data_IF_966259745457
#
_entry.id   IF_966259745457
#
_cell.length_a   1.000
_cell.length_b   1.000
_cell.length_c   1.000
_cell.angle_alpha   90.00
_cell.angle_beta   90.00
_cell.angle_gamma   90.00
#
_symmetry.space_group_name_H-M   'P 1'
#
loop_
_entity.id
_entity.type
_entity.pdbx_description
1 polymer ?
#
# COMPACT_ATOMS: atom_id res chain seq x y z
N UNK A 1 -23.46 4.34 12.27
CA UNK A 1 -22.64 3.14 11.39
C UNK A 1 -21.54 3.11 11.70
N UNK A 2 -21.60 1.65 12.61
CA UNK A 2 -20.11 1.27 13.61
C UNK A 2 -19.46 0.50 12.60
N UNK A 3 -18.72 1.37 12.49
CA UNK A 3 -17.47 -0.09 11.57
C UNK A 3 -16.69 -0.80 12.48
N UNK A 4 -17.03 -1.90 12.06
CA UNK A 4 -16.83 -2.85 12.79
C UNK A 4 -14.91 -3.05 12.86
N UNK A 5 -14.46 -3.49 13.51
CA UNK A 5 -12.51 -3.25 13.62
C UNK A 5 -12.34 -5.19 12.98
N UNK A 6 -11.28 -4.75 12.07
CA UNK A 6 -10.67 -6.50 11.38
C UNK A 6 -9.86 -6.42 12.88
N UNK A 7 -9.90 -7.67 12.33
CA UNK A 7 -9.25 -8.87 13.80
C UNK A 7 -7.84 -8.09 13.64
N UNK A 8 -7.13 -7.82 14.74
CA UNK A 8 -5.63 -7.03 15.26
C UNK A 8 -5.95 -5.42 14.92
N UNK A 9 -6.82 -4.67 14.74
CA UNK A 9 -7.12 -3.72 14.55
C UNK A 9 -7.28 -2.76 16.19
N UNK A 10 -6.43 -2.09 16.75
CA UNK A 10 -7.26 -1.56 18.02
C UNK A 10 -7.22 -0.36 18.07
N UNK A 11 -8.21 0.29 18.73
CA UNK A 11 -8.83 1.99 18.83
C UNK A 11 -7.91 2.71 19.60
N UNK A 12 -7.12 2.21 19.85
CA UNK A 12 -6.48 2.85 20.97
C UNK A 12 -4.97 3.65 20.30
N UNK A 13 -5.46 4.91 20.71
CA UNK A 13 -4.20 6.22 19.66
C UNK A 13 -3.22 6.09 19.84
N UNK A 14 -2.97 5.67 21.19
CA UNK A 14 -1.78 5.80 21.95
C UNK A 14 -0.64 4.89 22.05
N UNK A 15 -0.34 4.31 21.02
CA UNK A 15 0.44 3.16 20.93
C UNK A 15 1.56 3.44 20.70
N UNK A 16 2.96 2.64 21.07
CA UNK A 16 4.46 3.23 21.33
C UNK A 16 5.03 3.60 19.71
N UNK A 17 3.78 3.25 18.23
CA UNK A 17 4.42 3.46 17.02
C UNK A 17 3.75 4.65 16.78
N UNK A 18 2.47 5.19 17.01
CA UNK A 18 2.11 6.29 16.92
C UNK A 18 2.40 7.27 17.53
N UNK A 19 3.38 7.36 18.92
CA UNK A 19 3.67 8.69 19.54
C UNK A 19 5.40 8.61 18.83
N UNK A 20 5.75 7.75 18.53
CA UNK A 20 7.34 7.96 17.65
C UNK A 20 6.75 8.49 16.82
N UNK A 21 6.01 8.31 15.47
CA UNK A 21 5.61 9.00 14.55
C UNK A 21 5.30 10.63 14.79
N UNK A 22 4.53 10.74 15.78
CA UNK A 22 4.02 12.20 16.21
C UNK A 22 5.39 12.65 16.93
N UNK A 23 6.26 12.24 16.98
CA UNK A 23 7.29 12.72 17.94
C UNK A 23 8.24 13.32 16.57
N UNK A 24 8.81 11.96 15.61
CA UNK A 24 9.03 12.68 14.70
C UNK A 24 8.60 13.31 13.67
N UNK A 25 7.15 13.60 13.37
CA UNK A 25 6.75 14.90 12.96
C UNK A 25 7.05 16.49 13.87
N UNK A 26 7.09 16.42 15.30
CA UNK A 26 7.66 17.41 16.35
C UNK A 26 8.90 17.93 15.68
N UNK A 27 9.83 16.98 16.00
CA UNK A 27 11.60 16.74 15.24
C UNK A 27 11.41 17.40 13.82
N UNK A 28 10.80 17.67 12.26
CA UNK A 28 11.10 18.27 11.61
C UNK A 28 10.94 19.29 11.88
N UNK A 29 10.96 20.09 11.81
CA UNK A 29 11.21 22.30 12.27
C UNK A 29 12.27 21.93 13.29
N UNK A 30 12.57 21.41 14.33
CA UNK A 30 13.76 21.44 14.71
C UNK A 30 14.66 20.94 14.04
N UNK A 31 14.60 20.21 13.20
CA UNK A 31 15.46 19.63 12.39
C UNK A 31 15.90 20.90 10.93
N UNK A 32 15.06 21.98 10.56
CA UNK A 32 14.88 22.80 9.46
C UNK A 32 15.47 23.98 10.51
N UNK A 33 15.32 24.33 11.60
CA UNK A 33 16.06 25.34 12.24
C UNK A 33 17.40 24.61 12.58
N UNK A 34 17.57 23.91 12.72
CA UNK A 34 19.09 23.66 13.38
C UNK A 34 19.56 23.54 12.17
N UNK A 35 19.34 23.62 10.96
CA UNK A 35 19.98 23.29 9.65
C UNK A 35 19.87 25.36 8.73
N UNK A 36 19.00 26.01 9.15
CA UNK A 36 18.80 26.88 8.20
C UNK A 36 19.11 28.29 9.57
N UNK A 37 19.02 27.73 10.87
CA UNK A 37 19.20 29.64 11.78
C UNK A 37 21.13 29.89 11.90
N UNK A 38 21.24 30.75 11.85
CA UNK A 38 22.72 30.70 12.32
C UNK A 38 22.64 31.04 14.17
N UNK A 39 21.93 29.86 14.57
CA UNK A 39 22.00 29.77 16.02
C UNK A 39 23.20 29.52 16.75
N UNK A 40 24.61 29.06 16.07
CA UNK A 40 25.39 29.46 16.84
C UNK A 40 25.78 30.98 17.63
N UNK A 41 25.43 31.82 16.04
CA UNK A 41 25.89 33.15 16.28
C UNK A 41 24.93 33.93 17.27
N UNK A 42 23.88 33.44 17.26
CA UNK A 42 22.49 34.39 18.05
C UNK A 42 22.68 33.54 19.89
N UNK A 43 23.23 32.32 19.84
CA UNK A 43 23.56 31.89 21.17
C UNK A 43 24.77 32.40 22.02
N UNK A 44 25.78 33.21 20.80
CA UNK A 44 27.02 32.92 21.30
C UNK A 44 27.70 32.18 21.91
N UNK A 45 27.61 30.63 20.73
CA UNK A 45 28.44 29.43 21.69
C UNK A 45 29.50 29.42 21.13
N UNK A 46 30.78 30.00 21.96
CA UNK A 46 31.97 29.83 21.28
C UNK A 46 32.56 28.14 21.39
N UNK A 47 32.59 28.27 19.76
CA UNK A 47 33.48 27.19 19.55
C UNK A 47 32.60 26.07 18.32
N UNK A 48 31.35 26.35 18.48
CA UNK A 48 30.51 25.85 17.16
C UNK A 48 30.34 26.47 16.26
N UNK A 49 31.49 25.60 14.79
CA UNK A 49 31.94 25.96 13.75
C UNK A 49 30.60 25.77 12.67
N UNK A 50 31.09 26.54 11.47
CA UNK A 50 29.69 25.93 10.55
C UNK A 50 29.75 24.70 9.81
N UNK A 51 30.72 24.10 9.84
CA UNK A 51 30.96 22.62 9.84
C UNK A 51 30.33 21.85 11.08
N UNK A 52 30.85 22.20 12.69
CA UNK A 52 29.95 21.56 13.80
C UNK A 52 28.12 21.33 13.60
N UNK A 53 27.38 23.05 12.88
CA UNK A 53 26.52 22.87 12.75
C UNK A 53 25.82 22.06 11.62
N UNK A 54 26.71 22.01 10.80
CA UNK A 54 25.37 21.00 9.51
C UNK A 54 26.22 19.83 10.09
N UNK A 55 26.79 19.20 10.72
CA UNK A 55 27.06 17.47 11.29
C UNK A 55 26.31 17.70 12.34
N UNK A 56 25.81 18.24 13.20
CA UNK A 56 24.51 18.25 13.67
C UNK A 56 23.14 17.60 13.08
N UNK A 57 22.99 19.07 12.40
CA UNK A 57 21.51 18.60 10.99
C UNK A 57 21.55 17.17 10.95
N UNK A 58 22.82 17.20 9.58
CA UNK A 58 22.96 15.54 9.65
C UNK A 58 22.68 14.83 10.31
N UNK A 59 23.35 14.41 11.49
CA UNK A 59 22.86 13.67 12.68
C UNK A 59 21.18 13.75 12.69
N UNK A 60 20.48 14.87 12.89
CA UNK A 60 19.14 14.80 13.73
C UNK A 60 18.66 14.68 12.54
N UNK A 61 18.93 14.45 10.93
CA UNK A 61 18.25 13.88 9.82
C UNK A 61 18.15 12.78 9.90
N UNK A 62 19.42 12.02 9.97
CA UNK A 62 19.56 10.17 9.63
C UNK A 62 18.87 9.89 11.13
N UNK A 63 18.89 10.73 12.59
CA UNK A 63 18.40 9.81 13.16
C UNK A 63 17.22 10.05 13.27
N UNK A 64 15.86 10.41 12.80
CA UNK A 64 14.72 11.26 11.91
C UNK A 64 14.56 9.74 11.34
N UNK A 65 15.25 9.45 10.15
CA UNK A 65 15.00 8.60 9.14
C UNK A 65 14.56 7.10 9.50
N UNK A 66 15.98 6.92 10.58
CA UNK A 66 15.75 5.84 11.12
C UNK A 66 14.98 5.45 12.34
N UNK A 67 14.82 6.45 12.74
CA UNK A 67 13.33 6.53 13.44
C UNK A 67 11.77 5.67 12.43
N UNK A 68 11.88 6.17 11.29
CA UNK A 68 10.98 5.22 10.27
C UNK A 68 11.30 3.60 10.52
N UNK A 69 12.34 3.60 10.50
CA UNK A 69 12.50 1.94 10.22
C UNK A 69 11.90 1.36 11.44
N UNK A 70 12.76 1.94 12.18
CA UNK A 70 12.07 1.16 13.99
C UNK A 70 10.65 1.43 14.32
N UNK A 71 9.88 2.08 14.15
CA UNK A 71 8.27 2.25 14.44
C UNK A 71 7.84 1.23 13.38
N UNK A 72 8.33 1.02 12.49
CA UNK A 72 7.49 0.00 11.30
C UNK A 72 7.83 -1.42 11.70
N UNK A 73 9.38 -1.51 12.72
CA UNK A 73 9.61 -3.02 13.14
C UNK A 73 8.52 -2.86 14.02
N UNK A 74 8.49 -2.45 15.11
CA UNK A 74 7.63 -2.12 16.82
C UNK A 74 6.14 -2.52 16.37
N UNK A 75 5.75 -1.91 15.23
CA UNK A 75 4.00 -1.74 15.02
C UNK A 75 3.81 -3.59 14.44
N UNK A 76 4.80 -3.76 13.67
CA UNK A 76 4.58 -5.39 13.13
C UNK A 76 4.98 -6.30 14.10
N UNK A 77 5.86 -6.28 14.94
CA UNK A 77 6.06 -7.29 15.95
C UNK A 77 5.50 -6.80 16.89
N UNK A 78 4.26 -6.03 16.96
CA UNK A 78 3.66 -6.40 18.60
C UNK A 78 2.16 -6.40 18.07
N UNK A 79 2.15 -6.19 16.90
CA UNK A 79 0.64 -6.36 16.53
C UNK A 79 -0.78 -5.24 16.87
N UNK A 80 -0.07 -4.36 16.55
CA UNK A 80 -0.11 -2.97 17.23
C UNK A 80 -0.57 -2.25 16.50
N UNK A 81 -1.35 -2.88 15.15
CA UNK A 81 -1.26 -1.64 14.03
C UNK A 81 -2.73 -0.77 13.75
N UNK A 82 -2.67 0.54 13.75
CA UNK A 82 -3.57 1.44 13.92
C UNK A 82 -4.28 1.93 13.02
N UNK A 83 -5.29 2.42 12.62
CA UNK A 83 -6.22 3.12 11.35
C UNK A 83 -5.00 4.36 11.13
N UNK A 84 -5.13 5.15 12.56
CA UNK A 84 -4.03 6.29 13.00
C UNK A 84 -2.59 6.35 12.41
N UNK A 85 -2.34 5.31 12.37
CA UNK A 85 -0.82 5.00 12.42
C UNK A 85 -0.40 4.59 11.01
N UNK A 86 -1.54 3.93 10.30
CA UNK A 86 -1.80 4.00 8.60
C UNK A 86 -1.31 5.20 8.55
N UNK A 87 -2.50 5.83 8.66
CA UNK A 87 -2.80 7.59 7.74
C UNK A 87 -0.98 8.21 8.00
N UNK A 88 -1.00 8.57 9.20
CA UNK A 88 0.10 9.57 9.81
C UNK A 88 1.39 9.11 9.23
N UNK A 89 1.93 7.62 9.40
CA UNK A 89 3.39 6.89 8.90
C UNK A 89 3.91 7.11 7.15
N UNK A 90 2.94 7.36 6.67
CA UNK A 90 3.47 7.73 5.17
C UNK A 90 3.29 9.41 4.69
N UNK A 91 2.65 10.13 6.01
CA UNK A 91 2.26 11.48 5.96
C UNK A 91 4.30 12.04 6.42
N UNK A 92 4.21 11.35 7.91
CA UNK A 92 5.50 11.57 8.60
C UNK A 92 7.12 11.73 7.57
N UNK A 93 7.30 10.53 6.80
CA UNK A 93 7.95 9.71 6.01
C UNK A 93 8.28 11.14 4.77
N UNK A 94 7.14 11.48 4.10
CA UNK A 94 7.15 12.36 3.47
C UNK A 94 7.72 13.77 3.97
N UNK A 95 6.77 14.16 4.92
CA UNK A 95 7.24 15.96 5.32
C UNK A 95 8.65 16.07 5.74
N UNK A 96 8.99 14.53 6.39
CA UNK A 96 10.90 14.84 6.44
C UNK A 96 11.62 15.42 5.02
N UNK A 97 11.20 14.77 4.44
CA UNK A 97 12.08 14.48 2.92
C UNK A 97 11.80 16.31 2.35
N UNK A 98 10.55 16.15 2.22
CA UNK A 98 10.39 17.45 1.93
C UNK A 98 10.64 19.06 2.42
N UNK A 99 10.49 19.23 3.86
CA UNK A 99 11.25 20.14 4.47
C UNK A 99 13.05 19.76 4.40
N UNK A 100 13.40 18.54 4.61
CA UNK A 100 14.86 18.39 4.09
C UNK A 100 15.31 19.01 2.98
N UNK A 101 14.64 19.15 1.97
CA UNK A 101 14.75 19.19 0.19
C UNK A 101 14.70 20.72 0.15
N UNK A 102 13.82 21.33 0.62
CA UNK A 102 13.11 22.79 0.42
C UNK A 102 14.48 23.54 1.44
N UNK A 103 14.93 23.27 2.49
CA UNK A 103 15.62 23.33 3.00
C UNK A 103 17.23 23.73 2.54
N UNK A 104 17.51 22.73 2.04
CA UNK A 104 18.66 22.88 0.75
C UNK A 104 18.39 23.83 -0.07
N UNK A 105 17.03 23.68 -0.94
CA UNK A 105 17.19 25.15 -1.75
C UNK A 105 17.17 26.30 -0.86
N UNK A 106 16.39 26.95 0.04
CA UNK A 106 16.64 27.73 0.94
C UNK A 106 18.20 28.24 1.03
N UNK A 107 19.03 27.48 1.52
CA UNK A 107 20.29 27.46 1.82
C UNK A 107 21.27 27.78 0.34
N UNK A 108 20.66 27.79 -0.85
CA UNK A 108 21.23 28.06 -2.11
C UNK A 108 22.06 26.66 -2.57
N UNK A 109 21.90 25.20 -1.73
CA UNK A 109 22.71 24.03 -2.21
C UNK A 109 22.62 23.58 -2.46
N UNK A 110 21.31 23.39 -3.16
CA UNK A 110 20.19 22.83 -4.17
C UNK A 110 19.35 23.57 -5.27
N UNK A 111 19.51 23.19 -6.02
CA UNK A 111 18.67 24.30 -7.32
C UNK A 111 17.25 23.40 -7.45
N UNK A 112 16.03 24.16 -7.54
CA UNK A 112 14.48 23.82 -7.22
C UNK A 112 14.57 23.01 -7.97
N UNK A 113 14.91 22.53 -9.43
CA UNK A 113 13.97 21.82 -10.21
C UNK A 113 13.98 19.97 -9.81
N UNK A 114 15.76 19.73 -9.07
CA UNK A 114 15.51 18.75 -9.01
C UNK A 114 14.34 18.33 -7.69
N UNK A 115 14.17 19.04 -6.71
CA UNK A 115 13.45 19.32 -5.81
C UNK A 115 11.92 19.14 -6.01
N UNK A 116 11.48 19.46 -7.28
CA UNK A 116 9.98 19.85 -7.77
C UNK A 116 9.89 17.92 -8.59
N UNK A 117 10.49 17.24 -8.94
CA UNK A 117 10.85 16.45 -9.68
C UNK A 117 10.42 15.26 -8.80
N UNK A 118 11.26 15.35 -7.45
CA UNK A 118 10.92 14.78 -5.99
C UNK A 118 9.71 14.59 -5.27
N UNK A 119 9.45 15.82 -5.27
CA UNK A 119 8.17 16.11 -4.70
C UNK A 119 6.66 15.58 -5.62
N UNK A 120 6.72 15.98 -6.94
CA UNK A 120 5.91 15.79 -7.69
C UNK A 120 5.66 14.13 -8.25
N UNK A 121 6.78 13.67 -8.22
CA UNK A 121 6.54 11.86 -8.14
C UNK A 121 5.90 11.56 -7.02
N UNK A 122 6.43 11.96 -5.55
CA UNK A 122 5.68 11.73 -4.37
C UNK A 122 4.48 11.40 -4.08
N UNK A 123 3.57 12.99 -4.77
CA UNK A 123 2.50 13.29 -4.64
C UNK A 123 1.45 12.68 -5.53
N UNK A 124 2.22 12.17 -6.78
CA UNK A 124 1.41 11.40 -8.25
C UNK A 124 1.34 10.17 -7.90
N UNK A 125 2.40 9.36 -7.50
CA UNK A 125 2.53 8.15 -6.83
C UNK A 125 1.38 7.54 -5.61
N UNK A 126 1.27 8.94 -4.73
CA UNK A 126 0.36 8.40 -3.44
C UNK A 126 -0.45 8.55 -3.92
N UNK A 127 -1.23 9.70 -5.01
CA UNK A 127 -2.45 10.21 -5.59
C UNK A 127 -2.47 8.46 -6.33
N UNK A 128 -2.03 7.82 -7.13
CA UNK A 128 -1.99 6.35 -7.37
C UNK A 128 -2.50 5.33 -6.61
N UNK A 129 -1.45 5.22 -5.32
CA UNK A 129 -2.23 4.39 -4.41
C UNK A 129 -3.22 4.86 -3.98
N UNK A 130 -3.83 6.06 -3.34
CA UNK A 130 -5.21 6.00 -2.92
C UNK A 130 -6.30 5.90 -3.83
N UNK A 131 -6.03 6.44 -5.12
CA UNK A 131 -6.99 5.57 -6.03
C UNK A 131 -7.53 4.23 -6.26
N UNK A 132 -6.13 3.48 -5.74
CA UNK A 132 -6.07 1.93 -6.22
C UNK A 132 -6.73 1.51 -5.12
N UNK A 133 -6.87 1.89 -3.58
CA UNK A 133 -7.02 1.53 -2.69
C UNK A 133 -8.48 1.73 -2.63
N UNK A 134 -9.06 2.82 -2.98
CA UNK A 134 -10.80 2.94 -3.33
C UNK A 134 -11.31 1.75 -3.79
N UNK A 135 -10.29 1.54 -4.79
CA UNK A 135 -11.23 0.42 -5.83
C UNK A 135 -10.38 -1.15 -5.41
N UNK A 136 -10.43 -1.27 -3.97
CA UNK A 136 -9.82 -2.32 -3.58
C UNK A 136 -8.76 -3.08 -4.07
N UNK A 137 -7.93 -2.38 -4.88
CA UNK A 137 -6.69 -2.96 -5.57
C UNK A 137 -5.55 -2.55 -4.63
N UNK A 138 -4.42 -3.40 -3.84
CA UNK A 138 -2.85 -2.98 -3.54
C UNK A 138 -2.37 -2.92 -4.24
N UNK A 139 -1.92 -1.85 -4.69
CA UNK A 139 -0.19 -2.20 -5.61
C UNK A 139 1.01 -2.03 -4.68
N UNK A 140 1.53 -3.32 -4.11
CA UNK A 140 2.92 -3.25 -4.02
C UNK A 140 3.82 -2.18 -4.32
N UNK A 141 4.82 -2.20 -2.99
CA UNK A 141 5.95 -1.52 -3.47
C UNK A 141 7.22 -2.06 -4.06
N UNK A 142 7.26 -1.27 -5.29
CA UNK A 142 8.56 -1.71 -6.06
C UNK A 142 9.91 -1.85 -5.46
N UNK A 143 11.10 -2.93 -5.99
CA UNK A 143 12.32 -2.73 -5.30
C UNK A 143 13.02 -1.36 -6.15
N UNK A 144 12.56 -0.78 -6.98
CA UNK A 144 12.84 0.22 -6.91
C UNK A 144 12.83 1.92 -5.96
N UNK A 145 11.46 1.74 -5.54
CA UNK A 145 10.73 2.30 -4.60
C UNK A 145 11.78 2.54 -3.16
N UNK A 146 11.83 1.47 -3.08
CA UNK A 146 12.99 1.30 -2.00
C UNK A 146 14.50 2.01 -1.90
N UNK A 147 15.11 1.73 -3.24
CA UNK A 147 16.40 2.00 -3.83
C UNK A 147 16.34 3.61 -3.74
N UNK A 148 15.30 4.49 -4.34
CA UNK A 148 15.05 5.84 -4.49
C UNK A 148 15.09 6.02 -3.00
N UNK A 149 14.23 5.87 -2.23
CA UNK A 149 14.61 6.30 -0.74
C UNK A 149 15.49 6.28 -0.10
N UNK A 150 16.52 5.48 -0.07
CA UNK A 150 17.98 5.13 0.67
C UNK A 150 18.80 5.87 -0.22
N UNK A 151 18.90 6.31 -1.27
CA UNK A 151 19.32 6.78 -1.88
C UNK A 151 19.22 8.10 -2.26
N UNK A 152 18.18 8.46 -2.13
CA UNK A 152 17.84 9.87 -1.37
C UNK A 152 17.82 10.46 0.09
N UNK A 153 17.75 9.51 0.95
CA UNK A 153 18.46 9.92 2.14
C UNK A 153 19.86 10.28 2.01
N UNK A 154 20.70 9.42 1.35
CA UNK A 154 22.10 9.65 1.15
C UNK A 154 22.28 11.06 0.49
N UNK A 155 21.68 11.09 -0.66
CA UNK A 155 21.94 12.72 -1.58
C UNK A 155 21.73 13.68 -0.56
N UNK A 156 20.83 13.67 0.19
CA UNK A 156 20.28 14.56 1.46
C UNK A 156 21.62 15.28 2.23
N UNK A 157 21.94 13.93 2.52
CA UNK A 157 23.12 13.92 3.59
C UNK A 157 24.25 14.15 3.38
N UNK A 158 24.45 13.90 1.99
CA UNK A 158 25.81 14.34 1.53
C UNK A 158 25.86 16.02 1.08
N UNK A 159 24.40 15.91 0.38
CA UNK A 159 24.68 17.89 0.58
C UNK A 159 24.14 18.72 1.83
N UNK A 160 23.96 17.89 2.54
CA UNK A 160 24.15 18.90 4.29
C UNK A 160 25.77 19.40 4.82
N UNK A 161 26.01 18.01 4.23
CA UNK A 161 27.82 18.01 4.80
C UNK A 161 28.87 18.33 3.67
N UNK A 162 28.71 18.55 2.15
CA UNK A 162 29.76 18.26 1.38
C UNK A 162 30.74 20.02 1.12
N UNK A 163 30.05 20.73 2.27
CA UNK A 163 31.46 22.18 2.31
C UNK A 163 31.48 22.02 3.95
N UNK A 164 30.87 21.15 4.34
CA UNK A 164 31.79 21.11 5.95
C UNK A 164 32.71 20.13 6.34
N UNK A 165 33.05 18.96 5.69
CA UNK A 165 33.86 18.13 5.56
C UNK A 165 35.10 18.57 5.02
N UNK A 166 34.94 19.04 3.69
CA UNK A 166 36.52 19.28 3.15
C UNK A 166 35.79 20.93 2.80
N UNK A 167 36.59 21.85 3.21
CA UNK A 167 36.53 22.90 3.12
C UNK A 167 36.90 22.99 1.66
N UNK A 168 35.69 24.37 0.77
CA UNK A 168 36.63 24.53 -0.78
C UNK A 168 37.72 25.64 -0.72
N UNK A 169 38.60 24.38 -1.10
CA UNK A 169 40.08 25.54 -1.39
C UNK A 169 39.90 26.26 -2.81
N UNK A 170 39.36 25.72 -3.72
CA UNK A 170 39.96 25.98 -4.99
C UNK A 170 38.24 26.46 -5.58
N UNK A 171 38.30 27.63 -6.31
CA UNK A 171 37.33 28.27 -6.77
C UNK A 171 36.17 27.58 -7.68
N UNK A 172 36.73 26.06 -8.03
CA UNK A 172 35.72 25.26 -9.20
C UNK A 172 35.05 23.94 -8.06
N UNK A 173 34.21 24.15 -7.68
CA UNK A 173 33.03 22.99 -6.80
C UNK A 173 33.48 21.70 -7.17
N UNK A 174 33.90 21.61 -8.48
CA UNK A 174 34.30 20.26 -9.17
C UNK A 174 35.63 19.60 -8.24
N UNK A 175 36.21 20.54 -8.15
CA UNK A 175 37.28 19.81 -7.09
C UNK A 175 37.18 19.04 -5.81
N UNK A 176 35.88 19.98 -5.65
CA UNK A 176 35.94 18.91 -4.36
C UNK A 176 35.20 17.70 -4.34
N UNK A 177 35.49 16.43 -4.00
CA UNK A 177 34.84 15.26 -4.24
C UNK A 177 33.78 15.08 -3.58
N UNK A 178 33.68 15.28 -2.34
CA UNK A 178 32.45 15.80 -1.94
C UNK A 178 31.14 15.78 -2.69
N UNK A 179 31.44 17.08 -3.43
CA UNK A 179 30.19 18.15 -4.15
C UNK A 179 29.77 16.93 -5.51
N UNK A 180 30.88 16.58 -6.01
CA UNK A 180 30.80 15.57 -7.54
C UNK A 180 29.89 14.20 -6.41
N UNK A 181 30.40 13.62 -5.53
CA UNK A 181 29.60 12.58 -4.44
C UNK A 181 28.14 12.91 -4.50
N UNK A 182 27.86 14.26 -3.89
CA UNK A 182 26.30 14.42 -3.72
C UNK A 182 25.58 14.60 -4.81
N UNK A 183 26.04 15.56 -5.96
CA UNK A 183 25.20 15.25 -7.37
C UNK A 183 25.40 14.11 -8.15
N UNK A 184 26.14 13.44 -8.17
CA UNK A 184 26.00 11.63 -8.63
C UNK A 184 25.06 10.80 -8.00
N UNK A 185 24.85 11.15 -6.35
CA UNK A 185 23.63 10.55 -5.40
C UNK A 185 22.82 10.95 -5.31
N UNK A 186 22.54 12.25 -6.27
CA UNK A 186 21.38 12.98 -6.47
C UNK A 186 20.74 12.60 -7.71
N UNK A 187 21.79 12.47 -8.83
CA UNK A 187 21.23 12.00 -9.97
C UNK A 187 20.92 10.98 -10.24
N UNK A 188 21.34 9.61 -9.33
CA UNK A 188 21.11 8.17 -9.00
C UNK A 188 19.90 8.07 -8.60
N UNK A 189 19.37 9.29 -7.64
CA UNK A 189 17.80 9.54 -6.75
C UNK A 189 17.05 9.56 -7.61
N UNK A 190 17.25 10.82 -8.75
CA UNK A 190 16.43 11.05 -9.67
C UNK A 190 16.17 10.27 -10.78
N UNK A 191 16.89 9.58 -11.42
CA UNK A 191 16.85 8.32 -11.81
C UNK A 191 16.05 7.25 -11.43
N UNK A 192 16.29 6.97 -10.32
CA UNK A 192 15.63 5.56 -9.83
C UNK A 192 13.58 6.01 -9.17
N UNK A 193 13.64 7.66 -8.94
CA UNK A 193 12.46 8.18 -9.34
C UNK A 193 11.63 8.16 -10.15
N UNK A 194 12.11 8.39 -11.42
CA UNK A 194 11.41 8.59 -12.63
C UNK A 194 11.09 6.83 -13.07
N UNK A 195 12.30 5.87 -12.80
CA UNK A 195 12.18 4.70 -13.07
C UNK A 195 10.56 4.11 -12.05
N UNK A 196 11.10 4.10 -10.70
CA UNK A 196 9.55 3.89 -9.75
C UNK A 196 8.37 4.62 -10.60
N UNK A 197 8.54 5.68 -11.03
CA UNK A 197 7.07 6.22 -11.63
C UNK A 197 6.64 5.72 -12.71
N UNK A 198 7.73 5.54 -13.67
CA UNK A 198 7.37 4.36 -14.72
C UNK A 198 6.83 3.03 -13.98
N UNK A 199 7.23 2.05 -13.36
CA UNK A 199 7.05 1.15 -12.97
C UNK A 199 5.31 1.42 -12.08
N UNK A 200 5.22 2.24 -11.14
CA UNK A 200 3.79 1.94 -10.84
C UNK A 200 2.81 2.93 -11.72
N UNK A 201 2.83 3.56 -12.93
CA UNK A 201 2.11 4.18 -13.82
C UNK A 201 1.67 2.93 -14.95
N UNK A 202 2.76 1.62 -15.12
CA UNK A 202 2.50 0.63 -15.85
C UNK A 202 1.70 -0.13 -15.14
N UNK A 203 1.45 -0.46 -13.81
CA UNK A 203 0.63 -0.88 -13.12
C UNK A 203 -0.21 -0.43 -12.81
N UNK A 204 -0.66 1.08 -12.54
CA UNK A 204 -1.72 1.29 -12.63
C UNK A 204 -2.64 2.12 -13.81
N UNK A 205 -2.01 1.54 -14.95
CA UNK A 205 -2.99 2.05 -16.14
C UNK A 205 -3.73 1.51 -16.44
N UNK A 206 -4.58 0.29 -16.14
CA UNK A 206 -5.73 -0.33 -16.04
C UNK A 206 -6.94 0.31 -15.05
N UNK A 207 -6.12 0.61 -14.24
CA UNK A 207 -7.21 1.13 -12.65
C UNK A 207 -7.41 3.09 -13.05
N UNK A 208 -6.66 3.37 -14.01
CA UNK A 208 -6.33 5.37 -14.59
C UNK A 208 -7.48 5.10 -16.10
N UNK A 209 -7.85 3.92 -16.15
CA UNK A 209 -8.44 3.96 -17.26
C UNK A 209 -7.91 3.77 -18.96
N UNK A 210 -6.78 4.02 -18.46
CA UNK A 210 -5.58 3.81 -20.07
C UNK A 210 -5.12 2.76 -20.72
N UNK A 211 -7.01 2.13 -20.93
CA UNK A 211 -6.68 1.12 -21.98
C UNK A 211 -6.53 1.36 -22.88
N UNK A 212 -5.19 0.52 -23.60
CA UNK A 212 -5.37 0.77 -25.30
C UNK A 212 -6.73 0.21 -26.19
N UNK A 213 -7.48 0.91 -27.29
CA UNK A 213 -8.08 0.36 -28.16
C UNK A 213 -7.91 -0.72 -28.19
N UNK A 214 -7.35 -1.74 -27.83
CA UNK A 214 -7.27 -2.94 -28.62
C UNK A 214 -7.60 -3.91 -27.40
N UNK A 215 -7.00 -3.49 -26.34
CA UNK A 215 -7.47 -3.93 -25.42
C UNK A 215 -8.82 -3.64 -24.81
N UNK A 216 -9.55 -2.68 -24.88
CA UNK A 216 -11.03 -2.38 -24.39
C UNK A 216 -11.98 -3.52 -25.65
N UNK A 217 -11.18 -3.71 -27.03
CA UNK A 217 -12.15 -4.38 -27.90
C UNK A 217 -11.98 -5.98 -27.70
N UNK A 218 -11.04 -6.38 -26.77
CA UNK A 218 -10.32 -7.42 -26.11
C UNK A 218 -11.37 -7.87 -24.90
N UNK A 219 -11.42 -7.03 -23.88
CA UNK A 219 -12.66 -6.81 -23.21
C UNK A 219 -13.94 -7.17 -23.58
N UNK A 220 -14.14 -6.15 -24.37
CA UNK A 220 -15.91 -6.07 -25.46
C UNK A 220 -15.73 -7.71 -25.84
N UNK A 221 -15.09 -8.22 -26.45
CA UNK A 221 -15.34 -9.67 -26.90
C UNK A 221 -15.48 -10.85 -25.52
N UNK A 222 -14.34 -10.57 -24.90
CA UNK A 222 -14.18 -11.67 -23.91
C UNK A 222 -15.78 -10.99 -22.72
N UNK A 223 -16.00 -10.14 -22.64
CA UNK A 223 -18.04 -10.22 -21.95
C UNK A 223 -18.70 -10.02 -23.25
N UNK A 224 -18.22 -10.00 -24.30
CA UNK A 224 -19.49 -10.46 -25.39
C UNK A 224 -19.87 -12.44 -25.51
N UNK A 225 -18.44 -12.60 -25.01
CA UNK A 225 -18.46 -13.94 -25.34
C UNK A 225 -18.79 -14.87 -23.77
N UNK A 226 -18.57 -14.01 -22.39
CA UNK A 226 -19.22 -14.49 -21.51
C UNK A 226 -20.23 -14.48 -20.99
N UNK A 227 -21.30 -15.11 -21.27
CA UNK A 227 -22.34 -15.58 -20.90
C UNK A 227 -22.82 -14.99 -19.74
N UNK A 228 -23.58 -13.73 -18.97
CA UNK A 228 -23.56 -13.57 -17.76
C UNK A 228 -24.10 -14.59 -17.09
N UNK A 229 -23.93 -14.51 -16.04
CA UNK A 229 -24.31 -15.45 -14.80
C UNK A 229 -25.81 -15.18 -14.69
N UNK A 230 -26.33 -14.20 -14.64
CA UNK A 230 -28.07 -13.98 -14.95
C UNK A 230 -28.57 -15.02 -15.80
N UNK A 231 -27.94 -14.59 -17.38
CA UNK A 231 -28.71 -15.51 -18.48
C UNK A 231 -28.03 -16.98 -17.92
N UNK A 232 -26.96 -17.75 -17.68
CA UNK A 232 -27.01 -18.79 -17.16
C UNK A 232 -28.11 -19.51 -16.33
N UNK A 233 -28.25 -18.37 -14.90
CA UNK A 233 -29.26 -18.49 -14.16
C UNK A 233 -30.82 -18.45 -14.55
N UNK A 234 -30.82 -17.75 -16.07
CA UNK A 234 -32.34 -17.51 -16.41
C UNK A 234 -32.26 -19.13 -17.15
N UNK A 235 -31.20 -19.37 -18.17
CA UNK A 235 -31.91 -20.92 -19.08
C UNK A 235 -31.84 -21.91 -17.87
N UNK A 236 -31.28 -21.99 -16.83
CA UNK A 236 -31.22 -23.00 -15.59
C UNK A 236 -32.75 -22.81 -15.46
N UNK A 237 -33.52 -21.92 -14.61
CA UNK A 237 -34.47 -21.87 -13.96
C UNK A 237 -35.89 -22.26 -15.45
N UNK A 238 -35.36 -21.97 -16.85
CA UNK A 238 -35.97 -22.09 -17.89
C UNK A 238 -36.37 -23.44 -18.14
N UNK A 239 -34.91 -24.06 -18.07
CA UNK A 239 -35.07 -25.44 -18.55
C UNK A 239 -35.37 -26.68 -17.30
N UNK A 240 -34.94 -25.76 -16.20
CA UNK A 240 -36.02 -26.76 -14.43
C UNK A 240 -37.77 -26.53 -14.99
N UNK A 241 -38.33 -25.53 -15.05
CA UNK A 241 -39.68 -25.30 -15.02
C UNK A 241 -40.05 -26.30 -16.40
N UNK A 242 -39.84 -25.91 -17.34
CA UNK A 242 -40.29 -27.23 -18.71
C UNK A 242 -39.54 -28.69 -18.46
N UNK A 243 -39.08 -28.86 -17.58
CA UNK A 243 -38.41 -30.09 -17.04
C UNK A 243 -39.43 -30.34 -15.76
N UNK A 244 -40.39 -29.85 -15.03
CA UNK A 244 -40.65 -30.17 -13.98
C UNK A 244 -39.75 -30.55 -12.48
N UNK A 245 -38.97 -29.69 -13.07
CA UNK A 245 -37.91 -30.25 -11.94
C UNK A 245 -37.46 -29.11 -10.76
N UNK A 246 -36.76 -29.54 -9.52
CA UNK A 246 -36.93 -28.58 -8.40
C UNK A 246 -35.14 -28.34 -8.27
N UNK A 247 -35.04 -27.15 -7.77
CA UNK A 247 -33.30 -27.03 -7.28
C UNK A 247 -33.25 -26.70 -6.04
N UNK A 248 -32.17 -27.91 -5.49
CA UNK A 248 -31.86 -27.76 -4.19
C UNK A 248 -30.14 -27.21 -4.81
N UNK A 249 -29.53 -26.30 -3.39
CA UNK A 249 -28.73 -26.16 -3.19
C UNK A 249 -27.91 -26.08 -2.12
N UNK A 250 -26.33 -26.75 -2.06
CA UNK A 250 -25.58 -27.23 -1.10
C UNK A 250 -24.51 -26.34 -1.06
N UNK A 251 -24.20 -25.37 -0.55
CA UNK A 251 -23.16 -24.16 -0.22
C UNK A 251 -21.92 -23.80 0.36
N UNK A 252 -20.41 -23.80 -0.27
CA UNK A 252 -19.50 -23.70 1.26
C UNK A 252 -19.01 -22.51 0.76
N UNK A 253 -17.93 -23.22 -0.26
CA UNK A 253 -16.85 -21.74 -0.46
C UNK A 253 -17.57 -20.50 -1.06
N UNK A 254 -18.89 -20.76 -1.91
CA UNK A 254 -19.94 -19.49 -2.64
C UNK A 254 -20.45 -19.00 -1.56
N UNK A 255 -20.88 -19.15 -0.32
CA UNK A 255 -21.58 -18.22 0.65
C UNK A 255 -22.93 -17.94 0.30
N UNK A 256 -23.67 -18.83 -0.74
CA UNK A 256 -24.65 -18.81 -0.58
C UNK A 256 -25.24 -18.14 -2.04
N UNK A 257 -24.01 -17.51 -2.68
CA UNK A 257 -24.02 -16.84 -4.34
C UNK A 257 -24.52 -17.02 -5.41
N UNK A 258 -24.96 -18.90 -5.63
CA UNK A 258 -24.80 -19.86 -6.45
C UNK A 258 -26.96 -19.24 -6.10
N UNK A 259 -26.91 -20.04 -4.71
CA UNK A 259 -28.63 -20.01 -4.54
C UNK A 259 -29.41 -18.20 -5.01
N UNK A 260 -28.48 -17.19 -4.13
CA UNK A 260 -28.81 -15.56 -4.83
C UNK A 260 -28.86 -15.48 -6.07
N UNK A 261 -28.00 -15.88 -6.88
CA UNK A 261 -28.12 -15.82 -8.29
C UNK A 261 -29.12 -16.20 -8.70
N UNK A 262 -29.54 -17.85 -8.41
CA UNK A 262 -30.68 -18.34 -9.46
C UNK A 262 -32.16 -17.73 -8.88
N UNK A 263 -32.12 -17.13 -7.47
CA UNK A 263 -33.49 -16.49 -6.75
C UNK A 263 -33.68 -14.98 -7.50
N UNK A 264 -32.47 -14.48 -7.99
CA UNK A 264 -32.67 -13.36 -8.76
C UNK A 264 -33.38 -13.80 -9.89
N UNK A 265 -33.63 -14.44 -10.23
CA UNK A 265 -34.40 -14.72 -11.73
C UNK A 265 -36.41 -14.37 -11.31
N UNK A 266 -37.02 -13.65 -12.31
CA UNK A 266 -38.00 -14.13 -12.18
C UNK A 266 -38.62 -15.39 -12.48
N UNK A 267 -39.81 -15.72 -11.10
CA UNK A 267 -40.30 -17.30 -11.39
C UNK A 267 -39.43 -18.26 -10.75
N UNK A 268 -38.27 -18.00 -10.22
CA UNK A 268 -37.10 -18.69 -10.10
C UNK A 268 -37.41 -19.84 -8.56
N UNK A 269 -38.68 -19.04 -7.89
CA UNK A 269 -39.81 -19.42 -7.27
C UNK A 269 -40.55 -20.76 -6.92
N UNK A 270 -40.82 -21.44 -8.53
CA UNK A 270 -41.16 -22.49 -8.87
C UNK A 270 -40.23 -23.54 -9.08
N UNK A 271 -39.18 -23.04 -9.03
CA UNK A 271 -38.03 -24.44 -9.24
C UNK A 271 -36.99 -24.68 -8.02
N UNK A 272 -36.58 -23.46 -7.33
CA UNK A 272 -35.51 -23.31 -6.62
C UNK A 272 -36.01 -23.68 -5.05
N UNK A 273 -35.97 -25.06 -4.40
CA UNK A 273 -37.03 -25.28 -3.44
C UNK A 273 -36.02 -24.38 -2.02
N UNK A 274 -34.89 -24.13 -2.07
CA UNK A 274 -34.15 -23.60 -1.05
C UNK A 274 -32.27 -24.01 -1.19
N UNK A 275 -31.65 -23.48 -0.32
CA UNK A 275 -30.44 -23.75 -0.09
C UNK A 275 -29.81 -23.92 0.72
N UNK A 276 -28.71 -24.93 1.64
CA UNK A 276 -27.74 -24.39 2.66
C UNK A 276 -26.68 -24.51 2.21
N UNK A 277 -26.19 -23.42 3.37
CA UNK A 277 -24.80 -22.96 3.27
C UNK A 277 -24.16 -23.08 4.25
N UNK A 278 -23.26 -24.28 4.11
CA UNK A 278 -22.43 -24.94 5.10
C UNK A 278 -20.96 -24.40 4.86
N UNK A 279 -20.46 -23.22 5.86
CA UNK A 279 -19.21 -22.90 5.59
C UNK A 279 -17.88 -23.90 6.60
N UNK A 280 -18.62 -24.33 7.85
CA UNK A 280 -17.87 -24.92 8.68
C UNK A 280 -18.03 -26.79 8.52
N UNK A 281 -17.47 -27.60 8.65
CA UNK A 281 -16.99 -28.74 8.21
C UNK A 281 -18.50 -29.67 9.63
N UNK A 282 -19.05 -29.44 10.97
CA UNK A 282 -20.01 -29.52 11.71
C UNK A 282 -21.09 -29.06 10.92
N UNK A 283 -21.45 -28.08 10.31
CA UNK A 283 -22.71 -27.81 9.76
C UNK A 283 -22.91 -28.82 8.64
N UNK A 284 -22.04 -29.14 7.78
CA UNK A 284 -21.90 -30.34 6.55
C UNK A 284 -22.15 -31.95 6.98
N UNK A 285 -21.45 -31.75 8.36
CA UNK A 285 -22.04 -33.22 8.52
C UNK A 285 -23.34 -33.37 9.42
N UNK A 286 -24.05 -32.36 9.98
CA UNK A 286 -24.96 -32.00 10.93
C UNK A 286 -26.54 -31.77 9.91
N UNK A 287 -26.63 -30.97 8.97
CA UNK A 287 -27.35 -30.76 7.95
C UNK A 287 -27.27 -31.27 6.61
N UNK A 288 -26.65 -31.65 6.17
CA UNK A 288 -25.92 -32.22 4.74
C UNK A 288 -25.51 -33.55 5.32
N UNK A 289 -25.74 -34.32 6.34
CA UNK A 289 -24.86 -35.52 6.44
C UNK A 289 -23.70 -36.31 5.56
N UNK A 290 -22.84 -35.09 5.79
CA UNK A 290 -21.37 -35.83 5.56
C UNK A 290 -20.93 -36.53 6.01
N UNK A 291 -19.76 -37.51 5.61
CA UNK A 291 -19.54 -38.18 6.81
C UNK A 291 -18.06 -37.17 7.68
N UNK A 292 -18.65 -37.56 8.53
CA UNK A 292 -16.89 -37.38 9.57
C UNK A 292 -16.01 -37.60 9.19
N UNK A 293 -15.62 -38.77 9.09
CA UNK A 293 -14.47 -39.67 8.45
C UNK A 293 -13.63 -38.98 7.39
N UNK A 294 -14.30 -38.57 5.95
CA UNK A 294 -14.47 -38.19 5.03
C UNK A 294 -13.79 -36.85 4.95
N UNK A 295 -15.03 -35.82 6.05
CA UNK A 295 -13.75 -34.97 6.16
C UNK A 295 -12.48 -34.73 7.03
N UNK A 296 -12.39 -35.35 7.56
CA UNK A 296 -10.86 -35.65 8.74
C UNK A 296 -9.84 -35.99 7.66
N UNK A 297 -10.39 -37.18 6.84
CA UNK A 297 -9.09 -37.88 6.44
C UNK A 297 -8.95 -37.32 4.56
N UNK A 298 -9.99 -36.62 4.10
CA UNK A 298 -10.36 -36.21 2.73
C UNK A 298 -10.46 -34.53 2.34
N UNK A 299 -10.35 -33.83 3.69
CA UNK A 299 -10.80 -32.44 3.89
C UNK A 299 -12.34 -32.10 3.44
N UNK A 300 -12.23 -31.04 3.40
CA UNK A 300 -13.40 -30.40 3.41
C UNK A 300 -13.60 -30.01 1.73
N UNK A 301 -12.48 -29.99 0.60
CA UNK A 301 -12.60 -29.59 -0.47
C UNK A 301 -12.24 -30.51 -1.55
N UNK A 302 -13.00 -31.89 -1.26
CA UNK A 302 -12.96 -32.84 -2.15
C UNK A 302 -14.22 -33.42 -2.89
N UNK A 303 -14.00 -34.07 -4.01
CA UNK A 303 -15.37 -34.82 -4.88
C UNK A 303 -16.30 -35.30 -3.78
N UNK A 304 -15.75 -36.04 -3.22
CA UNK A 304 -16.32 -37.06 -2.01
C UNK A 304 -17.33 -36.05 -1.29
N UNK A 305 -17.26 -35.22 -0.63
CA UNK A 305 -17.92 -34.23 0.31
C UNK A 305 -18.65 -33.38 -0.47
N UNK A 306 -18.19 -32.98 -2.12
CA UNK A 306 -19.33 -32.29 -2.68
C UNK A 306 -20.42 -33.10 -3.71
N UNK A 307 -20.55 -34.11 -3.22
CA UNK A 307 -21.11 -35.09 -3.82
C UNK A 307 -22.38 -35.44 -2.70
N UNK A 308 -21.48 -35.79 -1.22
CA UNK A 308 -22.54 -36.10 -0.03
C UNK A 308 -23.38 -35.18 -0.23
N UNK A 309 -23.09 -33.62 -0.07
CA UNK A 309 -23.23 -32.40 0.18
C UNK A 309 -24.61 -32.61 -0.35
N UNK A 310 -24.57 -32.39 -2.32
CA UNK A 310 -25.04 -32.60 -3.21
C UNK A 310 -26.44 -33.69 -2.68
N UNK A 311 -25.96 -34.95 -2.32
CA UNK A 311 -27.12 -35.90 -1.94
C UNK A 311 -27.61 -35.36 -0.34
N UNK A 312 -27.01 -34.67 0.29
CA UNK A 312 -27.64 -34.52 1.68
C UNK A 312 -28.69 -32.94 1.22
N UNK A 313 -28.34 -32.06 0.13
CA UNK A 313 -29.10 -31.10 -0.03
C UNK A 313 -31.10 -31.64 -0.81
N UNK A 314 -30.48 -32.97 -1.42
CA UNK A 314 -31.68 -33.35 -2.04
C UNK A 314 -32.80 -33.78 -1.59
N UNK A 315 -32.33 -34.22 0.04
CA UNK A 315 -33.18 -35.19 1.47
C UNK A 315 -33.93 -33.89 1.65
#
# INVERSE_FOLDING_TARGET
MSTELKPGETDKLWTISNIITLVRICLVPVFVVALITPWPTWFSIAGVSSTTKSLIAALIFILISCTDWLDGYLARSRGEVTNFGKFMDPLADKILVCAALLALVELRVLPSWPVLIILAREFIVSGIRMVAADKGVVIAASWYGKAKTVTQIIAIVLFIVKDSILPVTSPNPFDNPLYVLSWLAMIVALALTIISMMDYFAKARHLLGFTTSKERALQREQNAKSESNDDIARRIIECASEKGATIGCAESLTGGLIAGTLTAIPGSSQVVHGAIVSYVNDVKHRELGVDAEVLKTEGAVCETVARQMAEGARK
#
